data_IF_676281994402
#
_entry.id   IF_676281994402
#
_cell.length_a   1.000
_cell.length_b   1.000
_cell.length_c   1.000
_cell.angle_alpha   90.00
_cell.angle_beta   90.00
_cell.angle_gamma   90.00
#
_symmetry.space_group_name_H-M   'P 1'
#
loop_
_entity.id
_entity.type
_entity.pdbx_description
1 polymer ?
#
# COMPACT_ATOMS: atom_id res chain seq x y z
N UNK A 1 28.62 0.33 -27.02
CA UNK A 1 29.13 -0.15 -25.42
C UNK A 1 27.85 0.44 -25.25
N UNK A 2 27.62 1.74 -24.92
CA UNK A 2 27.02 2.02 -23.65
C UNK A 2 24.77 1.20 -23.83
N UNK A 3 24.99 0.44 -25.25
CA UNK A 3 23.78 -0.08 -25.74
C UNK A 3 23.57 -1.20 -25.16
N UNK A 4 24.70 -2.19 -25.02
CA UNK A 4 24.83 -3.34 -24.09
C UNK A 4 24.62 -2.91 -22.67
N UNK A 5 24.94 -2.17 -21.88
CA UNK A 5 24.85 -2.16 -20.75
C UNK A 5 23.01 -1.45 -20.26
N UNK A 6 22.27 -0.89 -21.27
CA UNK A 6 20.98 -0.69 -21.46
C UNK A 6 20.29 -1.89 -21.92
N UNK A 7 20.33 -3.00 -22.29
CA UNK A 7 20.07 -3.95 -22.80
C UNK A 7 19.81 -4.96 -21.50
N UNK A 8 21.37 -5.17 -21.01
CA UNK A 8 21.24 -5.73 -19.56
C UNK A 8 20.37 -5.40 -18.89
N UNK A 9 20.73 -4.09 -18.22
CA UNK A 9 19.17 -4.06 -16.99
C UNK A 9 17.90 -3.89 -17.38
N UNK A 10 17.90 -3.18 -18.95
CA UNK A 10 16.11 -3.91 -19.33
C UNK A 10 16.14 -5.46 -18.76
N UNK A 11 16.88 -6.60 -19.28
CA UNK A 11 16.52 -7.61 -19.36
C UNK A 11 16.81 -8.19 -17.50
N UNK A 12 17.37 -7.13 -17.19
CA UNK A 12 17.17 -8.11 -15.08
C UNK A 12 16.14 -7.18 -14.51
N UNK A 13 15.77 -6.02 -15.10
CA UNK A 13 14.30 -5.51 -14.26
C UNK A 13 13.01 -6.52 -15.04
N UNK A 14 13.19 -6.71 -16.26
CA UNK A 14 11.88 -7.83 -16.80
C UNK A 14 11.98 -8.76 -15.91
N UNK A 15 13.41 -9.61 -15.84
CA UNK A 15 13.42 -10.90 -15.21
C UNK A 15 12.84 -10.68 -13.53
N UNK A 16 13.24 -9.71 -13.44
CA UNK A 16 12.93 -9.25 -11.64
C UNK A 16 11.09 -9.07 -11.32
N UNK A 17 10.90 -8.30 -12.54
CA UNK A 17 9.39 -8.06 -12.72
C UNK A 17 8.64 -9.72 -12.98
N UNK A 18 9.27 -10.63 -13.58
CA UNK A 18 8.62 -11.89 -14.46
C UNK A 18 8.94 -12.53 -13.02
N UNK A 19 9.86 -12.59 -12.08
CA UNK A 19 10.12 -13.47 -10.73
C UNK A 19 9.17 -13.35 -9.66
N UNK A 20 8.52 -12.01 -9.86
CA UNK A 20 8.26 -11.82 -8.67
C UNK A 20 7.15 -12.59 -8.18
N UNK A 21 6.68 -12.74 -6.83
CA UNK A 21 5.79 -13.65 -6.34
C UNK A 21 4.28 -12.66 -6.51
N UNK A 22 3.40 -13.12 -7.45
CA UNK A 22 1.94 -12.16 -7.56
C UNK A 22 1.04 -12.97 -6.17
N UNK A 23 0.17 -11.84 -5.52
CA UNK A 23 -1.00 -12.56 -5.23
C UNK A 23 -1.88 -13.35 -5.96
N UNK A 24 -2.31 -14.82 -5.23
CA UNK A 24 -3.56 -15.51 -6.03
C UNK A 24 -4.89 -14.52 -6.24
N UNK A 25 -5.39 -15.24 -7.34
CA UNK A 25 -6.75 -14.56 -7.79
C UNK A 25 -7.86 -14.14 -6.96
N UNK A 26 -7.77 -15.20 -5.88
CA UNK A 26 -8.67 -15.20 -4.81
C UNK A 26 -8.07 -14.26 -3.66
N UNK A 27 -7.00 -13.53 -3.48
CA UNK A 27 -6.71 -13.11 -2.54
C UNK A 27 -6.69 -11.36 -2.82
N UNK A 28 -6.73 -11.65 -4.52
CA UNK A 28 -7.17 -10.03 -5.12
C UNK A 28 -8.70 -9.81 -5.27
N UNK A 29 -9.52 -10.64 -4.99
CA UNK A 29 -11.00 -11.15 -5.30
C UNK A 29 -11.50 -10.47 -3.84
N UNK A 30 -10.88 -11.45 -2.98
CA UNK A 30 -11.45 -10.74 -1.43
C UNK A 30 -10.92 -9.73 -0.66
N UNK A 31 -9.34 -9.36 -1.04
CA UNK A 31 -8.71 -8.27 -0.90
C UNK A 31 -10.03 -6.86 -1.27
N UNK A 32 -10.29 -7.17 -2.36
CA UNK A 32 -11.15 -5.84 -2.83
C UNK A 32 -12.56 -5.62 -1.91
N UNK A 33 -12.95 -6.54 -1.68
CA UNK A 33 -14.23 -6.77 -0.36
C UNK A 33 -13.97 -5.98 0.56
N UNK A 34 -12.63 -6.69 1.10
CA UNK A 34 -12.22 -5.21 2.21
C UNK A 34 -12.13 -4.26 1.78
N UNK A 35 -11.23 -3.42 1.20
CA UNK A 35 -11.10 -2.42 0.89
C UNK A 35 -12.19 -1.59 0.28
N UNK A 36 -13.44 -2.32 -0.14
CA UNK A 36 -15.27 -1.93 -0.45
C UNK A 36 -15.80 -1.73 0.85
N UNK A 37 -15.58 -2.25 1.98
CA UNK A 37 -15.72 -2.31 3.28
C UNK A 37 -15.60 -1.06 3.90
N UNK A 38 -14.12 -1.03 3.77
CA UNK A 38 -13.35 0.68 4.67
C UNK A 38 -13.79 1.48 4.10
N UNK A 39 -14.09 1.45 2.70
CA UNK A 39 -14.59 3.04 1.90
C UNK A 39 -16.16 2.67 2.56
N UNK A 40 -17.41 1.88 2.34
CA UNK A 40 -18.78 2.14 2.61
C UNK A 40 -18.68 2.27 4.55
N UNK A 41 -17.66 1.85 5.39
CA UNK A 41 -17.67 1.91 6.73
C UNK A 41 -17.05 2.89 7.01
N UNK A 42 -16.43 4.33 7.05
CA UNK A 42 -15.53 5.20 7.21
C UNK A 42 -15.97 6.33 6.01
N UNK A 43 -16.21 7.31 6.65
CA UNK A 43 -16.96 8.71 5.98
C UNK A 43 -15.08 9.25 5.44
N UNK A 44 -15.51 9.96 4.26
CA UNK A 44 -14.20 10.60 4.17
C UNK A 44 -13.26 10.68 2.93
N UNK A 45 -13.24 8.91 2.92
CA UNK A 45 -12.32 8.11 2.12
C UNK A 45 -12.30 8.18 0.68
N UNK A 46 -11.42 8.97 -0.17
CA UNK A 46 -11.87 9.19 -1.47
C UNK A 46 -10.86 7.65 -2.44
N UNK A 47 -10.03 7.16 -1.89
CA UNK A 47 -9.41 6.27 -2.78
C UNK A 47 -8.40 5.57 -1.28
N UNK A 48 -8.24 4.48 -1.73
CA UNK A 48 -7.87 3.43 -1.01
C UNK A 48 -7.04 2.42 -1.90
N UNK A 49 -5.88 1.96 -1.51
CA UNK A 49 -5.14 1.25 -2.35
C UNK A 49 -4.28 0.40 -1.53
N UNK A 50 -4.32 -0.90 -2.40
CA UNK A 50 -3.02 -2.49 -1.67
C UNK A 50 -2.39 -2.36 -2.29
N UNK A 51 -0.79 -2.10 -1.96
CA UNK A 51 0.24 -1.96 -2.53
C UNK A 51 1.46 -3.22 -2.01
N UNK A 52 2.54 -3.75 -3.15
CA UNK A 52 3.32 -4.71 -2.19
C UNK A 52 4.27 -3.42 -2.00
N UNK A 53 4.89 -4.46 -0.79
CA UNK A 53 6.51 -3.61 -0.26
C UNK A 53 7.34 -3.04 -1.52
N UNK A 54 7.95 -3.55 -2.72
CA UNK A 54 8.26 -3.14 -3.54
C UNK A 54 7.93 -1.96 -4.47
N UNK A 55 6.50 -1.61 -4.15
CA UNK A 55 6.15 -0.51 -5.09
C UNK A 55 5.13 -1.00 -6.31
N UNK A 56 4.15 -2.45 -6.41
CA UNK A 56 3.51 -2.69 -7.29
C UNK A 56 2.14 -2.52 -6.73
N UNK A 57 0.99 -1.95 -7.27
CA UNK A 57 -0.53 -2.05 -7.03
C UNK A 57 -1.15 -3.59 -7.42
N UNK A 58 -1.63 -3.77 -6.07
CA UNK A 58 -2.21 -5.03 -6.12
C UNK A 58 -3.81 -4.84 -6.22
N UNK A 59 -4.82 -3.99 -5.56
CA UNK A 59 -5.66 -3.92 -6.02
C UNK A 59 -6.40 -2.15 -5.73
N UNK A 60 -7.27 -1.66 -5.76
CA UNK A 60 -7.04 -0.06 -5.54
C UNK A 60 -8.65 -0.22 -5.92
N UNK A 61 -9.36 1.02 -5.00
CA UNK A 61 -10.48 1.26 -5.21
C UNK A 61 -10.78 3.04 -5.05
N UNK A 62 -11.20 3.76 -6.46
CA UNK A 62 -10.86 5.15 -6.07
C UNK A 62 -12.09 5.89 -6.44
N UNK A 63 -12.32 7.08 -5.95
CA UNK A 63 -13.98 7.42 -6.34
C UNK A 63 -13.00 8.84 -7.85
N UNK A 64 -12.18 9.11 -7.51
CA UNK A 64 -11.24 10.42 -8.29
C UNK A 64 -10.08 9.18 -9.28
N UNK A 65 -10.22 10.37 -10.13
CA UNK A 65 -8.92 9.41 -11.06
C UNK A 65 -7.39 9.61 -10.59
N UNK A 66 -6.81 8.76 -10.26
CA UNK A 66 -5.50 8.54 -9.63
C UNK A 66 -4.94 7.45 -10.07
N UNK A 67 -3.43 7.75 -9.96
CA UNK A 67 -2.44 7.00 -10.99
C UNK A 67 -1.88 5.74 -9.88
N UNK A 68 -2.49 4.96 -9.74
CA UNK A 68 -2.40 3.60 -8.35
C UNK A 68 -0.87 3.12 -8.82
N UNK A 69 -0.32 2.90 -9.66
CA UNK A 69 0.89 2.55 -10.44
C UNK A 69 1.94 3.74 -9.52
N UNK A 70 1.84 4.52 -9.81
CA UNK A 70 2.60 6.01 -9.40
C UNK A 70 2.14 5.97 -7.67
N UNK A 71 0.90 6.17 -7.00
CA UNK A 71 0.83 6.06 -5.82
C UNK A 71 1.66 5.19 -4.91
N UNK A 72 1.43 3.47 -5.52
CA UNK A 72 2.28 2.34 -4.99
C UNK A 72 3.71 2.45 -5.24
N UNK A 73 4.38 3.00 -6.02
CA UNK A 73 6.02 3.78 -5.62
C UNK A 73 6.10 4.48 -5.18
N UNK A 74 5.71 4.97 -5.16
CA UNK A 74 6.08 6.39 -4.23
C UNK A 74 5.77 5.80 -2.56
N UNK A 75 4.41 5.61 -2.37
CA UNK A 75 3.98 4.90 -1.26
C UNK A 75 4.71 4.16 -0.58
N UNK A 76 5.68 3.20 -1.09
CA UNK A 76 6.28 2.16 -1.22
C UNK A 76 8.13 2.79 -0.11
N UNK A 77 8.31 4.07 -1.24
CA UNK A 77 9.29 4.86 -0.81
C UNK A 77 9.29 5.62 0.21
N UNK A 78 8.55 6.02 0.41
CA UNK A 78 8.09 6.89 1.62
C UNK A 78 7.78 5.97 2.95
N UNK A 79 7.85 5.10 2.63
CA UNK A 79 7.63 4.02 4.53
C UNK A 79 8.58 3.86 4.42
N UNK A 80 9.43 3.03 3.39
CA UNK A 80 10.75 2.63 3.10
C UNK A 80 12.13 3.44 4.15
N UNK A 81 11.83 4.77 3.97
CA UNK A 81 12.26 6.98 4.32
C UNK A 81 11.87 6.52 6.10
N UNK A 82 10.81 6.33 6.25
CA UNK A 82 10.10 6.53 7.24
C UNK A 82 10.57 5.61 8.62
N UNK A 83 10.94 4.41 7.67
CA UNK A 83 11.48 3.60 8.91
C UNK A 83 12.57 3.87 8.95
N UNK A 84 13.59 4.04 7.76
CA UNK A 84 14.84 4.33 7.93
C UNK A 84 15.09 5.61 9.45
N UNK A 85 14.03 6.33 8.93
CA UNK A 85 14.65 7.73 10.32
C UNK A 85 14.14 6.80 11.35
N UNK A 86 12.93 6.23 11.65
CA UNK A 86 12.63 5.69 13.50
C UNK A 86 13.84 4.95 13.68
N UNK A 87 14.57 4.30 13.18
CA UNK A 87 15.43 3.86 13.26
C UNK A 87 16.45 4.70 13.61
N UNK A 88 16.74 5.84 13.04
CA UNK A 88 17.77 6.90 13.39
C UNK A 88 17.64 7.33 14.87
N UNK A 89 16.05 7.71 15.34
CA UNK A 89 15.67 8.10 16.27
C UNK A 89 15.55 7.04 17.21
N UNK A 90 16.01 5.50 17.50
CA UNK A 90 16.13 4.73 18.26
C UNK A 90 14.17 3.91 18.41
N UNK A 91 13.62 4.36 17.52
CA UNK A 91 12.40 3.63 17.63
C UNK A 91 12.46 2.46 16.86
N UNK A 92 11.38 1.13 16.87
CA UNK A 92 11.08 0.16 16.42
C UNK A 92 9.50 0.16 15.86
N UNK A 93 9.39 -0.29 14.71
CA UNK A 93 8.64 -0.72 13.46
C UNK A 93 7.55 0.56 13.68
N UNK A 94 7.52 0.64 12.59
CA UNK A 94 6.45 2.55 11.96
C UNK A 94 5.56 1.47 11.18
N UNK A 95 4.39 1.84 12.44
CA UNK A 95 2.83 1.23 11.64
C UNK A 95 2.42 1.92 10.75
N UNK A 96 2.43 3.28 10.80
CA UNK A 96 2.06 4.02 9.89
C UNK A 96 2.02 5.38 9.92
N UNK A 97 1.97 6.47 8.61
CA UNK A 97 2.42 7.19 8.19
C UNK A 97 1.15 8.51 8.33
N UNK A 98 1.08 9.42 8.17
CA UNK A 98 -0.04 10.39 8.17
C UNK A 98 0.80 11.77 7.26
N UNK A 99 0.43 11.98 6.19
CA UNK A 99 0.61 12.93 5.64
C UNK A 99 -0.62 13.94 5.54
N UNK A 100 -0.79 15.66 6.22
CA UNK A 100 -1.69 16.37 6.31
C UNK A 100 -0.96 17.53 5.26
N UNK A 101 -2.29 17.29 4.47
CA UNK A 101 -2.55 18.13 3.36
C UNK A 101 -3.52 19.46 3.43
N UNK A 102 -3.11 20.33 2.96
CA UNK A 102 -4.27 21.94 2.86
C UNK A 102 -5.73 20.96 2.67
N UNK A 103 -5.72 20.21 1.52
CA UNK A 103 -7.28 19.82 1.10
C UNK A 103 -7.03 18.37 1.47
N UNK A 104 -6.42 17.83 2.34
CA UNK A 104 -6.71 15.97 2.72
C UNK A 104 -5.72 15.56 3.14
N UNK A 105 -5.93 14.35 2.76
CA UNK A 105 -4.87 13.90 4.26
C UNK A 105 -4.18 12.56 3.33
N UNK A 106 -3.20 11.65 3.70
CA UNK A 106 -3.10 10.81 3.21
C UNK A 106 -2.48 9.90 4.43
N UNK A 107 -3.02 8.70 4.48
CA UNK A 107 -2.60 7.36 5.47
C UNK A 107 -1.64 6.54 4.56
N UNK A 108 -0.97 5.68 5.18
CA UNK A 108 0.02 5.01 4.79
C UNK A 108 0.41 4.24 5.46
N UNK A 109 -0.17 2.44 6.22
CA UNK A 109 -0.05 1.75 6.88
C UNK A 109 0.54 0.23 6.47
N UNK A 110 1.89 -0.10 6.89
CA UNK A 110 2.11 -1.69 6.53
C UNK A 110 1.11 -2.58 7.33
N UNK A 111 0.86 -3.82 6.24
CA UNK A 111 0.12 -4.80 6.25
C UNK A 111 1.30 -5.90 6.77
N UNK A 112 1.71 -6.06 7.84
CA UNK A 112 2.70 -7.05 8.12
C UNK A 112 2.56 -8.24 7.85
N UNK A 113 2.29 -9.44 6.92
CA UNK A 113 2.19 -10.36 6.51
C UNK A 113 3.50 -10.90 6.15
N UNK A 114 3.10 -12.43 7.07
CA UNK A 114 4.60 -13.45 6.53
C UNK A 114 4.43 -14.17 5.21
N UNK A 115 3.51 -14.03 4.23
CA UNK A 115 4.14 -14.36 2.93
C UNK A 115 3.94 -13.10 1.72
N UNK A 116 3.36 -12.04 2.16
CA UNK A 116 3.10 -11.07 0.97
C UNK A 116 3.17 -9.95 1.82
N UNK A 117 4.41 -9.32 2.50
CA UNK A 117 4.50 -7.44 3.24
C UNK A 117 3.86 -7.06 2.36
N UNK A 118 2.73 -6.10 2.45
CA UNK A 118 2.03 -5.21 1.90
C UNK A 118 1.74 -3.73 2.18
N UNK A 119 1.47 -2.60 1.89
CA UNK A 119 0.94 -1.60 2.05
C UNK A 119 -0.18 -0.81 1.87
N UNK A 120 -1.22 -0.38 2.91
CA UNK A 120 -2.22 0.13 2.35
C UNK A 120 -2.35 1.63 2.43
N UNK A 121 -2.55 2.41 1.82
CA UNK A 121 -3.02 3.76 0.95
C UNK A 121 -3.96 4.23 1.25
N UNK A 122 -4.34 5.11 2.02
CA UNK A 122 -5.52 5.34 1.92
C UNK A 122 -5.91 7.33 1.82
N UNK A 123 -6.61 8.23 1.06
CA UNK A 123 -6.64 9.09 0.74
C UNK A 123 -7.58 10.01 1.31
N UNK A 124 -7.78 10.51 1.98
CA UNK A 124 -8.94 11.35 2.37
C UNK A 124 -9.28 12.97 2.07
N UNK A 125 -11.09 13.22 2.68
CA UNK A 125 -11.02 14.44 2.40
C UNK A 125 -10.31 15.38 3.50
N UNK A 126 -10.36 16.49 3.35
CA UNK A 126 -9.49 17.70 4.52
C UNK A 126 -10.32 17.40 5.64
N UNK A 127 -11.56 17.13 5.94
CA UNK A 127 -12.26 16.85 6.89
C UNK A 127 -13.19 15.62 7.38
N UNK A 128 -12.01 14.97 8.34
CA UNK A 128 -12.51 13.50 8.24
C UNK A 128 -11.71 13.55 9.79
N UNK A 129 -12.39 12.75 10.26
CA UNK A 129 -12.19 12.02 11.88
C UNK A 129 -11.10 11.05 11.67
N UNK A 130 -9.91 11.79 12.22
CA UNK A 130 -8.79 10.70 11.94
C UNK A 130 -8.52 9.17 12.75
N UNK A 131 -9.16 9.42 13.96
CA UNK A 131 -9.51 8.56 14.94
C UNK A 131 -10.57 6.99 14.00
N UNK A 132 -11.62 7.45 13.07
CA UNK A 132 -12.32 6.68 12.55
C UNK A 132 -11.21 6.24 11.46
N UNK A 133 -10.74 6.90 10.66
CA UNK A 133 -10.23 6.37 9.56
C UNK A 133 -9.11 5.15 9.78
N UNK A 134 -8.54 5.36 11.33
CA UNK A 134 -7.57 4.23 12.18
C UNK A 134 -7.80 3.40 12.10
N UNK A 135 -8.87 3.62 12.77
CA UNK A 135 -10.07 2.48 13.03
C UNK A 135 -10.38 1.62 12.09
N UNK A 136 -10.90 2.13 10.95
CA UNK A 136 -11.34 1.39 9.49
C UNK A 136 -9.85 0.81 8.97
N UNK A 137 -8.68 1.40 9.44
CA UNK A 137 -7.68 0.79 8.20
C UNK A 137 -6.83 -0.61 9.12
N UNK A 138 -7.22 0.00 10.48
CA UNK A 138 -6.69 -1.50 11.45
C UNK A 138 -7.92 -2.55 11.38
N UNK A 139 -8.72 -2.59 11.30
CA UNK A 139 -9.54 -3.28 10.81
C UNK A 139 -9.55 -3.91 9.31
N UNK A 140 -9.27 -3.58 8.40
CA UNK A 140 -9.04 -3.79 7.27
C UNK A 140 -7.97 -4.87 7.35
N UNK A 141 -6.64 -4.06 8.17
CA UNK A 141 -5.15 -4.56 7.51
C UNK A 141 -5.58 -6.17 8.33
N UNK A 142 -6.20 -6.18 10.05
CA UNK A 142 -6.74 -7.40 10.46
C UNK A 142 -6.79 -8.39 9.50
N UNK A 143 -7.73 -8.21 8.65
CA UNK A 143 -8.40 -8.87 7.96
C UNK A 143 -7.60 -9.09 6.59
N UNK A 144 -6.58 -8.32 6.02
CA UNK A 144 -5.84 -8.96 4.97
C UNK A 144 -4.86 -9.64 5.39
N UNK A 145 -4.38 -9.75 6.55
CA UNK A 145 -3.49 -10.60 7.22
C UNK A 145 -4.04 -11.63 7.37
N UNK A 146 -5.27 -12.16 7.52
CA UNK A 146 -6.02 -13.49 7.79
C UNK A 146 -6.56 -14.06 6.26
N UNK A 147 -6.63 -13.08 5.26
CA UNK A 147 -6.80 -13.80 3.97
C UNK A 147 -5.38 -13.72 3.24
N UNK A 148 -4.22 -13.22 3.64
CA UNK A 148 -3.03 -13.69 3.04
C UNK A 148 -2.79 -15.30 3.89
N UNK A 149 -2.43 -15.23 4.98
CA UNK A 149 -2.51 -17.20 5.47
C UNK A 149 -3.03 -17.77 4.53
N UNK A 150 -4.64 -17.93 4.31
CA UNK A 150 -5.22 -18.53 3.42
C UNK A 150 -5.06 -18.86 2.40
N UNK A 151 -4.98 -17.57 1.43
CA UNK A 151 -5.32 -17.12 -0.35
C UNK A 151 -3.61 -16.72 -0.73
N UNK A 152 -2.66 -16.15 -0.47
CA UNK A 152 -1.53 -16.17 -0.50
C UNK A 152 -0.97 -16.89 -1.96
#
# INVERSE_FOLDING_TARGET
YASKYLDTNMNDQLFQMESRIKPSEQFIALSNEVLHELIHTTSGIEGVLLSSTDGFEVNSIFQKTYDGGKLSAVGSSILALVQALTAEAQLTGCRSVILDAENGKIMISAVPSQFQPMIVIVVTKQQVLLGQIMHGMNKAITRLIELDKVFH
#
